data_IF_948981448692
#
_entry.id   IF_948981448692
#
_cell.length_a   1.000
_cell.length_b   1.000
_cell.length_c   1.000
_cell.angle_alpha   90.00
_cell.angle_beta   90.00
_cell.angle_gamma   90.00
#
_symmetry.space_group_name_H-M   'P 1'
#
loop_
_entity.id
_entity.type
_entity.pdbx_description
1 polymer ?
#
# COMPACT_ATOMS: atom_id res chain seq x y z
N UNK A 1 29.53 9.27 45.57
CA UNK A 1 28.64 9.58 44.34
C UNK A 1 28.85 9.75 43.42
N UNK A 2 27.52 8.98 42.52
CA UNK A 2 28.07 9.36 41.43
C UNK A 2 27.95 10.31 40.21
N UNK A 3 28.39 10.87 39.58
CA UNK A 3 28.70 12.42 39.26
C UNK A 3 27.68 12.17 38.41
N UNK A 4 26.88 13.51 38.30
CA UNK A 4 25.46 14.00 37.36
C UNK A 4 26.35 13.37 35.58
N UNK A 5 25.22 13.30 34.69
CA UNK A 5 25.72 13.00 33.52
C UNK A 5 25.71 13.99 32.65
N UNK A 6 26.78 14.43 32.29
CA UNK A 6 26.74 16.41 31.54
C UNK A 6 25.38 16.27 30.76
N UNK A 7 24.85 16.99 30.60
CA UNK A 7 23.74 17.63 29.86
C UNK A 7 24.23 17.12 28.65
N UNK A 8 22.95 16.27 27.80
CA UNK A 8 23.28 16.01 26.45
C UNK A 8 22.72 17.26 25.84
N UNK A 9 23.82 17.14 24.49
CA UNK A 9 23.20 17.80 23.51
C UNK A 9 21.67 17.49 22.77
N UNK A 10 20.91 18.22 21.84
CA UNK A 10 19.77 17.63 21.37
C UNK A 10 20.15 16.57 20.77
N UNK A 11 20.83 16.78 19.31
CA UNK A 11 21.19 15.71 18.45
C UNK A 11 21.73 14.16 19.21
N UNK A 12 22.16 14.25 20.42
CA UNK A 12 22.81 13.56 21.61
C UNK A 12 21.10 12.81 21.76
N UNK A 13 20.67 13.50 22.80
CA UNK A 13 19.21 13.57 23.09
C UNK A 13 18.11 12.63 21.79
N UNK A 14 18.12 12.56 21.23
CA UNK A 14 17.39 12.54 19.85
C UNK A 14 17.90 11.07 19.29
N UNK A 15 19.39 10.68 19.39
CA UNK A 15 20.30 9.41 19.76
C UNK A 15 19.30 8.33 20.47
N UNK A 16 19.78 8.67 21.38
CA UNK A 16 19.32 7.88 22.75
C UNK A 16 17.72 7.57 22.42
N UNK A 17 16.81 8.40 22.46
CA UNK A 17 15.78 7.94 22.23
C UNK A 17 15.50 6.74 20.80
N UNK A 18 15.77 7.55 19.90
CA UNK A 18 15.78 6.02 18.81
C UNK A 18 16.26 4.59 19.44
N UNK A 19 17.51 5.41 20.19
CA UNK A 19 17.85 3.31 20.84
C UNK A 19 16.86 2.63 21.68
N UNK A 20 16.14 3.67 22.56
CA UNK A 20 15.01 3.54 23.70
C UNK A 20 14.71 3.03 22.46
N UNK A 21 14.26 3.96 21.24
CA UNK A 21 12.39 3.10 20.40
C UNK A 21 13.26 1.82 19.99
N UNK A 22 14.23 1.60 19.70
CA UNK A 22 14.69 0.23 19.10
C UNK A 22 14.31 -0.73 20.04
N UNK A 23 14.98 -0.73 20.82
CA UNK A 23 14.48 -1.56 21.99
C UNK A 23 13.33 -1.91 22.66
N UNK A 24 12.25 -1.12 22.58
CA UNK A 24 10.76 -1.37 22.56
C UNK A 24 10.49 -1.79 21.61
N UNK A 25 10.75 -1.65 20.28
CA UNK A 25 10.18 -2.71 19.25
C UNK A 25 10.81 -3.81 19.03
N UNK A 26 11.97 -4.05 19.77
CA UNK A 26 12.49 -5.56 19.91
C UNK A 26 12.09 -6.88 21.07
N UNK A 27 10.91 -5.84 21.54
CA UNK A 27 10.21 -6.52 22.65
C UNK A 27 10.64 -6.33 24.18
N UNK A 28 12.15 -5.46 23.99
CA UNK A 28 12.68 -5.65 25.88
C UNK A 28 11.63 -5.14 26.80
N UNK A 29 11.27 -5.85 27.56
CA UNK A 29 10.62 -5.85 29.15
C UNK A 29 11.05 -4.36 29.47
N UNK A 30 9.93 -3.33 30.15
CA UNK A 30 9.99 -2.19 30.56
C UNK A 30 10.83 -1.86 31.45
N UNK A 31 11.29 -2.96 32.53
CA UNK A 31 12.42 -3.31 33.87
C UNK A 31 13.87 -2.98 32.82
N UNK A 32 14.41 -4.14 31.97
CA UNK A 32 15.52 -4.48 30.82
C UNK A 32 15.85 -3.07 30.35
N UNK A 33 14.84 -2.07 29.48
CA UNK A 33 15.44 -0.64 29.01
C UNK A 33 15.51 0.25 30.22
N UNK A 34 14.97 -0.03 31.52
CA UNK A 34 15.18 1.02 32.06
C UNK A 34 16.45 0.60 32.99
N UNK A 35 16.83 -0.84 33.06
CA UNK A 35 18.39 -0.98 33.82
C UNK A 35 19.24 -0.21 32.19
N UNK A 36 18.94 -0.92 30.88
CA UNK A 36 19.66 -0.31 29.97
C UNK A 36 20.26 1.19 30.05
N UNK A 37 18.86 2.02 30.35
CA UNK A 37 19.34 3.61 30.03
C UNK A 37 20.21 3.82 31.30
N UNK A 38 20.12 3.09 32.71
CA UNK A 38 21.20 3.31 33.93
C UNK A 38 22.55 3.03 33.67
N UNK A 39 22.66 1.90 32.74
CA UNK A 39 24.22 1.52 32.31
C UNK A 39 24.55 2.33 31.45
N UNK A 40 24.21 2.57 30.59
CA UNK A 40 24.94 3.58 29.68
C UNK A 40 24.60 4.90 30.03
N UNK A 41 24.19 5.33 31.34
CA UNK A 41 24.77 6.45 31.86
C UNK A 41 23.86 7.37 31.74
N UNK A 42 23.02 7.11 30.65
CA UNK A 42 21.79 8.21 29.98
C UNK A 42 21.36 9.25 30.87
N UNK A 43 20.67 8.56 31.87
CA UNK A 43 20.58 9.19 33.09
C UNK A 43 20.63 8.64 34.54
N UNK A 44 20.63 9.02 35.60
CA UNK A 44 21.20 9.35 37.04
C UNK A 44 20.24 8.57 37.85
N UNK A 45 18.23 8.87 37.36
CA UNK A 45 17.40 8.63 38.02
C UNK A 45 16.54 8.09 37.18
N UNK A 46 15.89 7.20 38.05
CA UNK A 46 14.77 6.73 37.40
C UNK A 46 13.63 7.03 37.15
N UNK A 47 13.21 8.18 37.56
CA UNK A 47 12.17 9.26 37.25
C UNK A 47 12.27 9.87 35.37
N UNK A 48 13.70 9.70 35.03
CA UNK A 48 13.85 10.39 34.13
C UNK A 48 14.72 9.38 32.75
N UNK A 49 14.95 8.68 33.38
CA UNK A 49 14.54 6.83 32.76
C UNK A 49 13.41 6.66 32.26
N UNK A 50 12.71 6.94 33.03
CA UNK A 50 10.76 6.62 33.19
C UNK A 50 10.48 7.31 31.97
N UNK A 51 10.22 9.26 32.03
CA UNK A 51 10.05 9.99 30.99
C UNK A 51 10.98 9.73 29.61
N UNK A 52 12.12 9.08 29.67
CA UNK A 52 12.81 8.97 28.14
C UNK A 52 11.56 7.60 27.50
N UNK A 53 11.26 6.58 28.17
CA UNK A 53 10.50 5.54 28.02
C UNK A 53 9.14 6.21 27.17
N UNK A 54 8.32 7.18 28.45
CA UNK A 54 7.33 7.52 27.45
C UNK A 54 7.26 8.38 26.64
N UNK A 55 8.54 8.99 26.21
CA UNK A 55 8.83 9.84 25.10
C UNK A 55 8.85 9.40 24.01
N UNK A 56 9.97 8.73 24.03
CA UNK A 56 9.96 6.96 22.85
C UNK A 56 8.82 6.08 22.86
N UNK A 57 8.10 5.69 23.50
CA UNK A 57 6.21 5.46 23.02
C UNK A 57 6.08 6.38 22.40
N UNK A 58 5.23 7.46 22.90
CA UNK A 58 4.63 8.69 22.59
C UNK A 58 5.34 9.01 20.63
N UNK A 59 6.30 9.51 20.76
CA UNK A 59 6.70 8.89 19.41
C UNK A 59 6.63 8.27 18.48
N UNK A 60 6.47 7.28 19.01
CA UNK A 60 6.34 5.81 18.19
C UNK A 60 5.04 5.44 17.88
N UNK A 61 3.81 5.87 18.65
CA UNK A 61 2.67 6.16 18.51
C UNK A 61 2.21 7.15 17.35
N UNK A 62 2.43 8.48 17.82
CA UNK A 62 2.41 9.17 16.79
C UNK A 62 3.16 8.99 15.08
N UNK A 63 3.80 8.12 15.16
CA UNK A 63 4.29 7.87 13.81
C UNK A 63 3.83 6.42 13.72
N UNK A 64 3.01 5.89 14.17
CA UNK A 64 2.27 4.70 13.76
C UNK A 64 0.81 5.18 13.64
N UNK A 65 0.42 6.87 14.07
CA UNK A 65 -0.78 6.64 13.66
C UNK A 65 -0.80 7.93 12.70
N UNK A 66 0.50 7.94 11.31
CA UNK A 66 0.95 8.46 10.45
C UNK A 66 -0.17 7.40 9.68
N UNK A 67 -1.14 8.61 9.04
CA UNK A 67 -2.33 7.95 8.75
C UNK A 67 -1.65 7.12 7.38
N UNK A 68 -2.73 6.08 6.88
CA UNK A 68 -2.87 5.51 6.12
C UNK A 68 -2.58 6.09 4.82
N UNK A 69 -2.79 6.90 4.39
CA UNK A 69 -2.56 7.90 2.94
C UNK A 69 -1.48 7.99 3.09
N UNK A 70 -0.45 8.71 4.05
CA UNK A 70 0.42 8.78 4.42
C UNK A 70 1.51 7.71 3.88
N UNK A 71 1.37 7.06 4.74
CA UNK A 71 2.31 5.78 4.34
C UNK A 71 2.18 4.99 2.53
N UNK A 72 0.49 4.93 2.12
CA UNK A 72 0.49 4.59 0.56
C UNK A 72 1.11 5.71 -0.32
N UNK A 73 1.23 6.83 0.01
CA UNK A 73 1.89 7.57 -0.10
C UNK A 73 3.60 7.48 -0.60
N UNK A 74 4.07 7.10 0.69
CA UNK A 74 5.69 6.99 0.72
C UNK A 74 5.59 5.90 0.31
N UNK A 75 5.02 5.04 -0.02
CA UNK A 75 5.28 3.22 -0.65
C UNK A 75 5.14 3.70 -2.50
N UNK A 76 4.15 4.21 -2.77
CA UNK A 76 4.10 4.81 -3.79
C UNK A 76 5.36 5.41 -4.27
N UNK A 77 6.14 6.26 -3.98
CA UNK A 77 7.28 7.16 -3.99
C UNK A 77 8.53 6.05 -3.94
N UNK A 78 8.74 5.18 -3.25
CA UNK A 78 9.49 4.07 -3.43
C UNK A 78 9.23 3.08 -4.26
N UNK A 79 8.18 2.65 -4.35
CA UNK A 79 8.26 1.94 -6.10
C UNK A 79 8.16 2.86 -7.04
N UNK A 80 7.94 4.32 -7.19
CA UNK A 80 8.27 5.26 -8.10
C UNK A 80 9.57 4.95 -8.13
N UNK A 81 10.84 5.08 -7.19
CA UNK A 81 12.20 5.38 -7.34
C UNK A 81 12.67 3.79 -8.03
N UNK A 82 12.39 2.38 -7.19
CA UNK A 82 12.31 0.96 -7.67
C UNK A 82 12.13 0.88 -9.49
N UNK A 83 11.12 1.48 -10.08
CA UNK A 83 10.68 1.50 -11.63
C UNK A 83 12.15 1.91 -12.18
N UNK A 84 12.62 3.04 -11.97
CA UNK A 84 13.57 4.03 -11.88
C UNK A 84 15.16 3.63 -11.83
N UNK A 85 15.20 2.90 -11.00
CA UNK A 85 16.58 2.22 -10.62
C UNK A 85 16.61 0.99 -11.10
N UNK A 86 15.97 0.60 -11.90
CA UNK A 86 15.90 -0.52 -12.52
C UNK A 86 17.32 -0.03 -13.75
N UNK A 87 18.23 -1.37 -13.66
CA UNK A 87 19.01 -1.17 -14.52
C UNK A 87 18.75 -1.53 -15.94
N UNK A 88 19.58 -0.72 -16.73
CA UNK A 88 19.48 -0.41 -17.97
C UNK A 88 19.19 -1.95 -19.09
N UNK A 89 20.36 -3.11 -18.67
CA UNK A 89 20.04 -4.13 -19.30
C UNK A 89 18.98 -5.06 -19.28
N UNK A 90 18.37 -4.24 -17.77
CA UNK A 90 17.19 -5.48 -17.93
C UNK A 90 15.84 -4.72 -17.88
N UNK A 91 16.01 -3.64 -18.48
CA UNK A 91 14.45 -3.02 -19.15
C UNK A 91 13.75 -3.54 -20.00
N UNK A 92 14.92 -4.05 -20.84
CA UNK A 92 14.43 -4.36 -22.49
C UNK A 92 14.04 -5.88 -22.28
N UNK A 93 14.51 -6.73 -21.03
CA UNK A 93 14.61 -8.27 -21.01
C UNK A 93 13.12 -8.49 -20.58
N UNK A 94 12.56 -9.76 -20.77
CA UNK A 94 11.32 -10.29 -20.42
C UNK A 94 10.80 -10.17 -18.95
N UNK A 95 12.42 -10.24 -18.29
CA UNK A 95 12.26 -11.15 -17.04
C UNK A 95 12.12 -9.18 -16.43
N UNK A 96 12.78 -8.37 -16.83
CA UNK A 96 12.90 -6.78 -16.14
C UNK A 96 11.29 -5.97 -16.90
N UNK A 97 10.62 -6.56 -17.44
CA UNK A 97 9.58 -6.39 -18.22
C UNK A 97 8.36 -6.56 -17.38
N UNK A 98 8.67 -7.89 -16.63
CA UNK A 98 7.65 -8.70 -15.88
C UNK A 98 7.23 -7.48 -14.32
N UNK A 99 8.69 -7.63 -13.97
CA UNK A 99 9.56 -6.83 -12.52
C UNK A 99 8.77 -5.43 -13.04
N UNK A 100 9.04 -4.52 -13.90
CA UNK A 100 7.76 -3.25 -14.27
C UNK A 100 6.59 -3.26 -13.85
N UNK A 101 6.25 -4.43 -14.46
CA UNK A 101 4.43 -4.38 -15.04
C UNK A 101 4.14 -5.01 -13.11
N UNK A 102 4.93 -5.92 -12.45
CA UNK A 102 4.26 -6.36 -11.12
C UNK A 102 4.59 -4.40 -10.46
N UNK A 103 5.71 -3.94 -10.53
CA UNK A 103 5.91 -2.83 -9.45
C UNK A 103 4.28 -1.50 -9.82
N UNK A 104 3.90 -1.04 -11.30
CA UNK A 104 2.94 -0.62 -11.72
C UNK A 104 1.91 -1.23 -11.20
N UNK A 105 1.69 -2.22 -11.47
CA UNK A 105 0.06 -2.82 -10.88
C UNK A 105 0.31 -2.99 -9.35
N UNK A 106 1.01 -2.64 -8.34
CA UNK A 106 0.99 -2.50 -7.53
C UNK A 106 0.90 -1.02 -6.83
N UNK A 107 1.83 0.02 -7.48
CA UNK A 107 0.93 1.27 -7.83
C UNK A 107 -0.38 1.54 -7.88
N UNK A 108 -0.89 1.03 -8.90
CA UNK A 108 -2.21 1.18 -9.41
C UNK A 108 -3.62 0.66 -8.20
N UNK A 109 -2.81 -0.01 -7.52
CA UNK A 109 -3.78 -0.77 -6.17
C UNK A 109 -3.83 0.43 -5.32
N UNK A 110 -2.44 0.69 -5.12
CA UNK A 110 -2.24 1.62 -3.53
C UNK A 110 -2.55 3.01 -4.35
N UNK A 111 -2.91 3.40 -5.65
CA UNK A 111 -3.49 4.20 -5.94
C UNK A 111 -5.27 4.77 -6.13
N UNK A 112 -5.90 3.03 -5.86
CA UNK A 112 -7.11 3.20 -5.68
C UNK A 112 -7.52 2.97 -7.65
N UNK A 113 -6.84 2.98 -8.79
CA UNK A 113 -7.35 3.18 -10.00
C UNK A 113 -7.50 1.72 -9.85
N UNK A 114 -7.24 0.93 -9.34
CA UNK A 114 -7.71 -0.62 -9.57
C UNK A 114 -9.78 -0.69 -10.11
N UNK A 115 -10.16 -1.28 -11.17
CA UNK A 115 -11.77 -1.85 -10.84
C UNK A 115 -11.67 -2.81 -10.33
N UNK A 116 -12.78 -2.83 -9.12
CA UNK A 116 -12.60 -3.81 -8.44
C UNK A 116 -13.93 -4.70 -9.18
N UNK A 117 -13.35 -6.08 -9.58
CA UNK A 117 -14.56 -6.75 -9.75
C UNK A 117 -15.44 -6.95 -8.89
N UNK A 118 -17.08 -6.87 -9.55
CA UNK A 118 -17.97 -7.06 -8.68
C UNK A 118 -18.78 -8.27 -8.92
N UNK A 119 -18.67 -9.31 -8.44
CA UNK A 119 -19.14 -10.09 -8.40
C UNK A 119 -20.12 -10.90 -8.06
N UNK A 120 -21.26 -10.42 -8.78
CA UNK A 120 -22.45 -10.60 -8.18
C UNK A 120 -23.01 -11.94 -8.24
N UNK A 121 -22.58 -12.58 -6.92
CA UNK A 121 -23.56 -13.68 -6.44
C UNK A 121 -25.24 -13.65 -6.38
N UNK A 122 -25.60 -14.84 -6.91
CA UNK A 122 -27.02 -14.13 -6.86
C UNK A 122 -27.82 -14.94 -5.16
N UNK A 123 -28.85 -14.97 -4.76
CA UNK A 123 -28.99 -15.23 -3.37
C UNK A 123 -29.31 -16.94 -3.65
N UNK A 124 -29.05 -17.86 -3.16
CA UNK A 124 -29.36 -19.28 -3.07
C UNK A 124 -30.90 -19.47 -3.24
N UNK A 125 -32.04 -18.43 -3.39
CA UNK A 125 -33.14 -18.93 -3.08
C UNK A 125 -34.13 -17.70 -4.26
N UNK A 126 -32.69 -17.22 -5.30
CA UNK A 126 -33.21 -16.02 -6.03
C UNK A 126 -31.90 -16.03 -6.95
N UNK A 127 -31.47 -17.10 -7.86
CA UNK A 127 -30.70 -16.95 -9.00
C UNK A 127 -30.70 -15.50 -10.03
N UNK A 128 -29.55 -14.88 -9.92
CA UNK A 128 -29.82 -13.89 -11.35
C UNK A 128 -30.33 -14.60 -12.41
N UNK A 129 -31.62 -14.38 -12.82
CA UNK A 129 -32.39 -14.87 -14.14
C UNK A 129 -31.53 -14.17 -15.24
N UNK A 130 -30.45 -14.97 -15.88
CA UNK A 130 -30.07 -14.14 -17.15
C UNK A 130 -31.08 -14.57 -17.91
N UNK A 131 -31.96 -13.23 -18.74
CA UNK A 131 -32.97 -13.33 -19.34
C UNK A 131 -32.15 -14.31 -20.36
N UNK A 132 -32.26 -15.31 -21.15
CA UNK A 132 -31.95 -15.52 -22.46
C UNK A 132 -32.69 -14.68 -23.33
N UNK A 133 -31.80 -13.80 -23.94
CA UNK A 133 -32.88 -13.27 -25.00
C UNK A 133 -32.73 -14.10 -26.06
N UNK A 134 -33.55 -14.87 -26.93
CA UNK A 134 -33.47 -15.64 -28.17
C UNK A 134 -32.80 -15.05 -29.04
N UNK A 135 -31.83 -15.40 -29.32
CA UNK A 135 -31.45 -14.90 -31.15
C UNK A 135 -31.91 -15.30 -32.11
N UNK A 136 -33.42 -15.79 -31.69
CA UNK A 136 -33.67 -16.61 -33.01
C UNK A 136 -35.09 -15.21 -33.16
N UNK A 137 -34.27 -13.98 -34.13
CA UNK A 137 -35.17 -13.44 -34.54
C UNK A 137 -35.68 -13.76 -35.51
N UNK A 138 -37.11 -14.23 -35.52
CA UNK A 138 -38.01 -14.57 -36.40
C UNK A 138 -37.73 -13.32 -37.83
N UNK A 139 -36.86 -14.06 -38.46
CA UNK A 139 -37.28 -13.06 -39.62
C UNK A 139 -38.20 -13.22 -40.67
N UNK A 140 -39.18 -14.19 -40.70
CA UNK A 140 -40.28 -13.47 -41.03
C UNK A 140 -41.52 -12.95 -40.98
N UNK A 141 -41.34 -12.60 -39.92
CA UNK A 141 -41.79 -11.39 -39.18
C UNK A 141 -41.94 -10.29 -39.38
N UNK A 142 -40.57 -9.56 -39.68
CA UNK A 142 -40.05 -8.35 -40.16
C UNK A 142 -40.59 -7.58 -41.29
N UNK A 143 -40.85 -6.44 -41.33
CA UNK A 143 -41.18 -5.82 -42.53
C UNK A 143 -39.95 -5.60 -43.36
N UNK A 144 -40.43 -5.81 -44.47
CA UNK A 144 -39.15 -5.68 -46.22
C UNK A 144 -38.08 -4.15 -45.59
N UNK A 145 -38.60 -2.76 -45.42
CA UNK A 145 -37.97 -1.97 -44.63
C UNK A 145 -36.77 -2.40 -43.71
N UNK A 146 -37.37 -2.98 -42.96
CA UNK A 146 -36.63 -3.46 -41.29
C UNK A 146 -35.14 -4.42 -41.97
N UNK A 147 -35.27 -5.60 -43.16
CA UNK A 147 -34.95 -6.37 -43.47
C UNK A 147 -33.72 -5.35 -44.20
N UNK A 148 -34.45 -4.55 -45.37
CA UNK A 148 -33.58 -4.00 -46.15
C UNK A 148 -31.91 -2.79 -45.05
N UNK A 149 -32.74 -2.62 -44.42
CA UNK A 149 -31.74 -2.03 -42.95
C UNK A 149 -30.53 -2.86 -42.28
N UNK A 150 -31.39 -4.00 -42.14
CA UNK A 150 -30.11 -5.18 -41.74
C UNK A 150 -29.44 -5.85 -42.75
N UNK A 151 -29.56 -6.00 -44.02
CA UNK A 151 -28.87 -6.09 -45.17
C UNK A 151 -27.77 -5.25 -45.70
N UNK A 152 -28.14 -3.88 -45.24
CA UNK A 152 -27.13 -2.67 -45.72
C UNK A 152 -25.92 -2.31 -44.30
N UNK A 153 -26.57 -2.47 -43.44
CA UNK A 153 -25.47 -3.24 -41.84
C UNK A 153 -24.75 -3.95 -42.16
N UNK A 154 -25.11 -5.21 -42.68
CA UNK A 154 -24.06 -6.40 -42.67
C UNK A 154 -23.20 -6.21 -44.24
N UNK A 155 -23.24 -5.22 -45.07
CA UNK A 155 -22.37 -5.25 -46.02
C UNK A 155 -20.83 -4.67 -45.42
N UNK A 156 -19.93 -5.44 -45.84
CA UNK A 156 -18.70 -5.00 -45.00
C UNK A 156 -18.39 -3.89 -45.87
N UNK A 157 -17.97 -2.92 -44.62
CA UNK A 157 -17.42 -1.41 -45.56
C UNK A 157 -16.47 -1.57 -46.58
N UNK A 158 -16.89 -1.84 -47.80
CA UNK A 158 -15.40 -1.61 -48.85
C UNK A 158 -14.53 -0.95 -48.45
N UNK A 159 -13.17 -0.81 -48.05
CA UNK A 159 -12.73 -0.24 -47.55
C UNK A 159 -12.96 1.15 -48.10
N UNK A 160 -11.87 2.01 -47.46
CA UNK A 160 -11.37 3.69 -47.60
C UNK A 160 -10.21 3.25 -46.68
#
# INVERSE_FOLDING_TARGET
MMKAPPRSTKVEFERRLLAVQAWLIEGNTHAMVLKNIIDQKWSNSKRHAEKMIQLARERWIDFEDESLDKKRKFKIQELKHMKRSLAQEYRTTPEGIKALLSIEKEIIKLEGLSIKKIEISGDEEKPLQVKHIPSDVDYTKLSNEVLEKIVLARKPREDE
#
